data_IF_623342840765
#
_entry.id   IF_623342840765
#
_cell.length_a   1.000
_cell.length_b   1.000
_cell.length_c   1.000
_cell.angle_alpha   90.00
_cell.angle_beta   90.00
_cell.angle_gamma   90.00
#
_symmetry.space_group_name_H-M   'P 1'
#
loop_
_entity.id
_entity.type
_entity.pdbx_description
1 polymer ?
#
# COMPACT_ATOMS: atom_id res chain seq x y z
N UNK A 1 -32.39 5.53 22.70
CA UNK A 1 -31.47 6.86 21.97
C UNK A 1 -29.99 6.61 22.51
N UNK A 2 -29.61 5.72 21.14
CA UNK A 2 -28.29 5.19 21.63
C UNK A 2 -27.32 6.90 21.47
N UNK A 3 -26.63 7.82 21.91
CA UNK A 3 -26.30 8.43 21.51
C UNK A 3 -24.95 8.17 20.55
N UNK A 4 -25.33 8.90 19.41
CA UNK A 4 -24.89 9.04 18.42
C UNK A 4 -23.48 9.73 18.57
N UNK A 5 -22.09 8.94 19.07
CA UNK A 5 -21.20 10.12 18.99
C UNK A 5 -20.65 9.83 17.74
N UNK A 6 -20.36 10.45 17.07
CA UNK A 6 -19.77 11.32 15.66
C UNK A 6 -18.17 11.10 16.00
N UNK A 7 -17.39 10.48 15.61
CA UNK A 7 -15.96 11.22 15.69
C UNK A 7 -15.44 11.25 14.50
N UNK A 8 -14.21 12.17 14.49
CA UNK A 8 -14.23 13.24 12.91
C UNK A 8 -12.38 12.47 13.07
N UNK A 9 -11.72 12.10 11.90
CA UNK A 9 -9.90 12.40 11.62
C UNK A 9 -10.26 12.82 10.56
N UNK A 10 -8.86 13.56 10.47
CA UNK A 10 -8.30 14.29 9.64
C UNK A 10 -7.31 13.53 8.44
N UNK A 11 -7.10 13.33 7.55
CA UNK A 11 -6.31 12.47 6.57
C UNK A 11 -5.82 12.92 5.70
N UNK A 12 -4.96 12.48 4.93
CA UNK A 12 -4.25 13.02 3.69
C UNK A 12 -4.27 12.05 2.22
N UNK A 13 -4.35 12.50 1.10
CA UNK A 13 -4.60 11.44 -0.11
C UNK A 13 -3.76 12.44 -1.07
N UNK A 14 -2.61 12.34 -1.40
CA UNK A 14 -1.75 13.13 -2.22
C UNK A 14 -1.54 12.57 -3.41
N UNK A 15 -1.80 11.13 -3.83
CA UNK A 15 -1.94 10.87 -5.28
C UNK A 15 -2.33 11.34 -6.53
N UNK A 16 -2.62 11.83 -7.72
CA UNK A 16 -0.93 12.32 -8.31
C UNK A 16 -0.35 13.58 -7.79
N UNK A 17 -1.17 14.36 -7.72
CA UNK A 17 -0.58 15.90 -7.41
C UNK A 17 -1.31 16.79 -6.65
N UNK A 18 -2.19 16.44 -5.62
CA UNK A 18 -2.79 17.15 -4.64
C UNK A 18 -1.99 17.39 -3.19
N UNK A 19 -0.91 16.85 -2.88
CA UNK A 19 0.52 17.55 -2.35
C UNK A 19 0.29 19.14 -1.83
N UNK A 20 0.23 19.58 -3.14
CA UNK A 20 0.07 21.26 -3.31
C UNK A 20 -0.95 21.81 -2.52
N UNK A 21 -2.29 20.88 -2.43
CA UNK A 21 -2.88 21.44 -1.96
C UNK A 21 -2.68 21.72 -0.11
N UNK A 22 -2.14 20.92 0.57
CA UNK A 22 -1.89 21.02 1.91
C UNK A 22 -0.54 21.53 1.92
N UNK A 23 0.48 21.75 1.21
CA UNK A 23 1.75 22.73 1.50
C UNK A 23 2.05 23.06 0.14
N UNK A 24 2.79 24.10 -0.11
CA UNK A 24 3.33 24.66 -1.18
C UNK A 24 4.35 24.01 -1.58
N UNK A 25 4.64 23.35 -2.86
CA UNK A 25 5.70 22.31 -3.09
C UNK A 25 5.64 22.07 -4.68
N UNK A 26 6.76 22.03 -5.05
CA UNK A 26 7.23 21.09 -6.73
C UNK A 26 6.65 19.63 -6.34
N UNK A 27 5.34 19.78 -6.83
CA UNK A 27 4.82 18.63 -6.50
C UNK A 27 4.26 17.75 -7.99
N UNK A 28 5.55 17.09 -8.22
CA UNK A 28 5.52 16.46 -9.69
C UNK A 28 6.88 15.17 -8.81
N UNK A 29 6.52 13.53 -9.33
CA UNK A 29 7.46 12.33 -8.51
C UNK A 29 8.61 13.01 -8.81
N UNK A 30 9.55 13.36 -9.88
CA UNK A 30 10.76 13.47 -9.47
C UNK A 30 11.40 14.36 -9.05
N UNK A 31 10.69 15.35 -8.24
CA UNK A 31 11.38 16.39 -7.12
C UNK A 31 11.28 15.84 -6.06
N UNK A 32 11.82 14.77 -5.58
CA UNK A 32 12.12 13.85 -4.34
C UNK A 32 12.41 15.05 -3.24
N UNK A 33 12.00 14.92 -1.74
CA UNK A 33 12.75 15.65 -0.68
C UNK A 33 12.39 14.90 0.54
N UNK A 34 13.33 15.55 1.06
CA UNK A 34 13.17 14.63 2.82
C UNK A 34 12.41 15.45 3.61
N UNK A 35 11.25 14.99 3.88
CA UNK A 35 10.26 15.32 4.64
C UNK A 35 10.85 15.76 6.61
N UNK A 36 10.46 16.31 7.24
CA UNK A 36 10.68 16.08 8.82
C UNK A 36 9.01 16.99 9.06
N UNK A 37 8.21 16.22 9.63
CA UNK A 37 6.96 16.32 10.08
C UNK A 37 6.63 17.15 11.52
N UNK A 38 5.73 17.69 11.70
CA UNK A 38 5.29 18.18 13.17
C UNK A 38 3.89 18.29 13.13
N UNK A 39 3.25 17.61 13.90
CA UNK A 39 1.91 17.64 13.75
C UNK A 39 1.60 18.03 15.43
N UNK A 40 0.35 19.42 15.11
CA UNK A 40 0.04 20.01 16.38
C UNK A 40 -1.36 19.60 16.63
N UNK A 41 -2.04 18.74 17.22
CA UNK A 41 -2.72 18.09 17.16
C UNK A 41 -3.68 17.87 18.72
N UNK A 42 -5.55 17.57 18.81
CA UNK A 42 -5.59 17.98 20.45
C UNK A 42 -5.56 17.26 21.02
N UNK A 43 -5.45 16.99 22.22
CA UNK A 43 -5.45 15.63 23.65
C UNK A 43 -6.46 15.09 22.99
N UNK A 44 -6.18 13.53 23.18
CA UNK A 44 -7.06 12.46 22.98
C UNK A 44 -7.22 12.07 21.78
N UNK A 45 -6.39 12.82 20.80
CA UNK A 45 -6.21 11.96 19.66
C UNK A 45 -4.52 11.37 19.13
N UNK A 46 -4.74 10.95 18.22
CA UNK A 46 -3.18 10.15 18.20
C UNK A 46 -2.89 11.03 16.48
N UNK A 47 -1.27 11.43 16.52
CA UNK A 47 -1.15 11.74 14.97
C UNK A 47 0.01 10.65 14.55
N UNK A 48 -0.19 10.03 13.58
CA UNK A 48 0.19 9.29 12.22
C UNK A 48 0.98 10.20 10.93
N UNK A 49 2.31 9.88 11.26
CA UNK A 49 2.86 10.61 9.61
C UNK A 49 4.05 9.24 9.17
N UNK A 50 4.55 9.41 8.12
CA UNK A 50 5.57 8.35 7.30
C UNK A 50 6.26 8.00 8.10
N UNK A 51 7.21 9.00 9.13
CA UNK A 51 8.02 8.52 10.06
C UNK A 51 7.61 8.27 11.24
N UNK A 52 9.04 7.63 11.97
CA UNK A 52 8.25 7.01 13.77
C UNK A 52 8.22 8.38 14.38
N UNK A 53 7.30 8.09 15.12
CA UNK A 53 7.12 9.40 16.26
C UNK A 53 8.22 9.12 17.16
N UNK A 54 8.78 10.72 17.30
CA UNK A 54 10.13 11.04 17.89
C UNK A 54 9.81 11.42 19.69
N UNK A 55 9.09 12.42 19.74
CA UNK A 55 8.45 12.71 20.44
C UNK A 55 7.12 13.49 20.52
N UNK A 56 6.42 13.33 21.59
CA UNK A 56 5.12 13.79 21.90
C UNK A 56 4.92 14.36 22.71
N UNK A 57 4.44 15.58 23.17
CA UNK A 57 4.69 16.52 23.80
C UNK A 57 3.38 17.29 24.68
N UNK A 58 2.75 16.97 25.06
CA UNK A 58 1.55 17.97 25.48
C UNK A 58 1.86 19.28 26.47
N UNK A 59 0.83 20.10 25.77
CA UNK A 59 1.05 21.58 26.25
C UNK A 59 1.07 21.53 27.87
N UNK A 60 1.23 21.88 28.56
CA UNK A 60 0.75 22.40 30.06
C UNK A 60 -0.61 23.38 30.42
N UNK A 61 -0.76 24.04 29.56
CA UNK A 61 -1.55 25.26 29.48
C UNK A 61 -2.83 24.91 28.37
N UNK A 62 -1.99 24.75 27.33
CA UNK A 62 -3.08 24.34 25.99
C UNK A 62 -3.77 22.63 26.01
N UNK A 63 -4.77 22.13 25.10
CA UNK A 63 -5.24 21.57 24.74
C UNK A 63 -4.61 20.53 23.71
N UNK A 64 -3.70 20.98 23.19
CA UNK A 64 -2.66 20.60 22.35
C UNK A 64 -1.50 19.32 22.70
N UNK A 65 -0.90 18.77 21.76
CA UNK A 65 0.33 17.67 21.99
C UNK A 65 0.61 18.20 20.75
N UNK A 66 1.82 18.53 20.72
CA UNK A 66 2.92 18.71 19.47
C UNK A 66 3.71 17.35 19.65
N UNK A 67 3.23 16.64 17.89
CA UNK A 67 3.89 14.92 17.64
C UNK A 67 5.11 15.61 16.51
N UNK A 68 6.00 14.73 16.81
CA UNK A 68 7.27 15.25 15.85
C UNK A 68 7.44 13.74 15.22
N UNK A 69 7.85 13.71 14.21
CA UNK A 69 8.58 12.47 13.20
C UNK A 69 9.74 12.33 13.05
N UNK A 70 10.53 11.29 12.80
CA UNK A 70 11.87 11.22 11.91
C UNK A 70 11.56 11.56 10.33
N UNK A 71 12.89 12.04 9.88
CA UNK A 71 13.06 12.45 9.00
C UNK A 71 12.50 11.55 7.86
N UNK A 72 11.89 11.26 6.62
CA UNK A 72 11.47 10.47 6.05
C UNK A 72 13.05 10.29 4.77
N UNK A 73 13.52 9.45 4.41
CA UNK A 73 14.31 9.20 3.23
C UNK A 73 13.72 10.40 1.95
N UNK A 74 14.77 10.37 1.48
CA UNK A 74 14.45 10.89 -0.05
C UNK A 74 12.84 10.78 -0.66
N UNK A 75 12.01 10.95 -0.98
CA UNK A 75 10.83 10.62 -1.77
C UNK A 75 9.57 11.84 -2.12
N UNK A 76 9.15 10.90 -3.08
CA UNK A 76 8.24 12.08 -3.95
C UNK A 76 7.22 12.98 -2.76
N UNK A 77 6.51 13.69 -3.41
CA UNK A 77 5.45 14.41 -2.73
C UNK A 77 4.49 14.05 -2.60
N UNK A 78 4.17 13.12 -3.36
CA UNK A 78 2.21 12.37 -3.12
C UNK A 78 2.41 11.62 -2.28
N UNK A 79 3.93 11.22 -1.92
CA UNK A 79 4.10 10.03 -0.61
C UNK A 79 3.92 10.47 0.60
N UNK A 80 3.87 11.66 1.26
CA UNK A 80 4.07 12.20 2.46
C UNK A 80 2.41 12.39 2.56
N UNK A 81 2.29 11.50 4.09
CA UNK A 81 0.84 11.03 4.77
C UNK A 81 1.18 11.60 6.10
N UNK A 82 -0.13 12.10 6.76
CA UNK A 82 -0.60 12.68 7.71
C UNK A 82 -1.71 11.74 8.08
N UNK A 83 -2.42 11.97 9.22
CA UNK A 83 -3.70 11.10 9.65
C UNK A 83 -3.61 11.83 11.24
N UNK A 84 -4.45 12.66 12.07
CA UNK A 84 -5.15 12.84 12.91
C UNK A 84 -6.42 12.34 13.51
N UNK A 85 -6.07 11.23 14.20
CA UNK A 85 -7.76 11.28 14.81
C UNK A 85 -7.69 10.52 16.19
N UNK A 86 -9.37 9.36 16.91
CA UNK A 86 -8.90 9.07 17.65
C UNK A 86 -8.87 7.12 16.99
N UNK A 87 -7.62 6.79 16.84
CA UNK A 87 -7.07 5.17 16.39
C UNK A 87 -7.09 4.95 17.25
N UNK A 88 -7.42 3.18 17.55
CA UNK A 88 -7.28 2.08 18.33
C UNK A 88 -6.12 1.66 17.31
N UNK A 89 -5.02 0.96 17.66
CA UNK A 89 -3.83 -0.05 17.01
C UNK A 89 -3.55 -1.52 17.81
N UNK A 90 -3.47 -2.56 16.77
CA UNK A 90 -2.63 -3.44 17.06
C UNK A 90 -1.49 -3.26 16.16
N UNK A 91 -1.12 -4.25 17.01
CA UNK A 91 0.51 -4.26 17.11
C UNK A 91 1.32 -5.65 17.14
N UNK A 92 2.39 -5.78 15.82
CA UNK A 92 3.00 -6.96 15.85
C UNK A 92 4.30 -6.89 15.74
N UNK A 93 4.80 -8.08 16.34
CA UNK A 93 6.57 -7.79 16.39
C UNK A 93 7.25 -8.96 15.62
N UNK A 94 8.27 -8.56 14.73
CA UNK A 94 9.11 -10.38 14.38
C UNK A 94 9.34 -10.76 14.81
N UNK A 95 9.94 -12.02 14.91
CA UNK A 95 10.23 -13.57 15.40
C UNK A 95 11.31 -12.98 15.95
N UNK A 96 11.93 -11.54 16.11
CA UNK A 96 13.53 -11.09 16.99
C UNK A 96 13.12 -10.06 18.07
N UNK A 97 11.68 -9.83 17.86
CA UNK A 97 11.37 -8.92 19.13
C UNK A 97 11.05 -7.73 18.65
N UNK A 98 11.37 -7.01 17.73
CA UNK A 98 11.60 -5.81 16.98
C UNK A 98 10.28 -5.92 16.29
N UNK A 99 9.81 -4.34 16.40
CA UNK A 99 8.99 -3.96 15.99
C UNK A 99 9.11 -3.30 14.43
N UNK A 100 8.68 -3.99 13.50
CA UNK A 100 8.83 -3.33 11.73
C UNK A 100 8.96 -1.96 11.78
N UNK A 101 10.32 -1.01 12.03
CA UNK A 101 10.52 0.24 12.12
C UNK A 101 9.69 1.20 11.99
N UNK A 102 9.03 0.92 10.76
CA UNK A 102 8.84 1.86 9.50
C UNK A 102 7.31 1.09 8.73
N UNK A 103 6.28 1.06 8.92
CA UNK A 103 4.92 0.45 8.47
C UNK A 103 4.07 0.48 9.53
N UNK A 104 3.22 1.58 9.03
CA UNK A 104 1.55 1.97 9.82
C UNK A 104 0.47 1.43 8.52
N UNK A 105 -0.39 0.77 9.14
CA UNK A 105 -1.59 0.12 7.97
C UNK A 105 -3.01 0.62 8.87
N UNK A 106 -3.56 2.00 8.10
CA UNK A 106 -4.17 2.92 8.69
C UNK A 106 -5.77 2.15 7.69
N UNK A 107 -7.01 2.23 8.68
CA UNK A 107 -8.06 1.57 7.75
C UNK A 107 -9.08 2.71 8.29
N UNK A 108 -9.64 3.44 7.01
CA UNK A 108 -10.62 4.68 6.84
C UNK A 108 -12.18 4.49 6.37
N UNK A 109 -12.74 4.73 6.98
CA UNK A 109 -14.59 4.62 6.69
C UNK A 109 -14.99 5.56 5.72
N UNK A 110 -14.24 6.63 5.15
CA UNK A 110 -14.28 7.30 4.26
C UNK A 110 -12.97 7.38 3.73
N UNK A 111 -12.79 7.10 2.53
CA UNK A 111 -11.63 7.24 1.32
C UNK A 111 -11.85 6.65 -0.30
N UNK A 112 -10.97 7.44 -0.69
CA UNK A 112 -11.54 7.83 -2.49
C UNK A 112 -11.16 6.42 -2.94
N UNK A 113 -9.51 6.19 -2.90
CA UNK A 113 -9.14 5.02 -3.53
C UNK A 113 -9.53 3.86 -2.70
N UNK A 114 -8.84 2.89 -3.22
CA UNK A 114 -9.03 1.69 -2.19
C UNK A 114 -8.04 1.45 -1.59
N UNK A 115 -6.77 1.46 -1.50
CA UNK A 115 -5.82 1.78 -0.81
C UNK A 115 -4.79 3.06 -1.10
N UNK A 116 -3.88 3.27 -0.29
CA UNK A 116 -2.52 4.48 -0.79
C UNK A 116 -1.26 3.71 -0.41
N UNK A 117 -0.55 3.63 -0.85
CA UNK A 117 0.74 3.27 -0.21
C UNK A 117 1.68 4.23 0.06
N UNK A 118 0.90 5.21 0.39
CA UNK A 118 2.10 6.34 1.10
C UNK A 118 3.53 5.53 2.07
N UNK A 119 4.41 6.24 1.74
CA UNK A 119 5.49 5.67 2.78
C UNK A 119 5.87 5.60 3.92
N UNK A 120 5.61 3.80 4.45
CA UNK A 120 5.54 3.61 6.04
C UNK A 120 4.07 4.10 6.88
N UNK A 121 2.81 4.52 5.85
CA UNK A 121 1.51 4.69 6.75
C UNK A 121 0.63 4.66 4.88
N UNK A 122 0.56 2.84 5.05
CA UNK A 122 -0.32 2.64 4.20
C UNK A 122 -2.06 3.03 4.35
N UNK A 123 -2.60 3.91 3.73
CA UNK A 123 -3.88 3.38 4.17
C UNK A 123 -4.92 3.12 3.20
N UNK A 124 -5.82 2.33 3.73
CA UNK A 124 -6.82 1.73 3.37
C UNK A 124 -8.83 2.06 3.63
N UNK A 125 -9.08 1.94 2.20
CA UNK A 125 -10.66 2.37 2.21
C UNK A 125 -11.29 1.10 3.30
N UNK A 126 -12.27 0.84 4.23
CA UNK A 126 -12.86 -0.23 4.77
C UNK A 126 -14.78 0.69 4.84
N UNK A 127 -15.29 -0.68 4.61
CA UNK A 127 -16.56 -0.32 4.41
C UNK A 127 -17.10 -0.77 5.98
N UNK A 128 -17.36 0.31 6.58
CA UNK A 128 -18.15 -0.10 8.44
C UNK A 128 -19.48 -0.02 7.67
N UNK A 129 -20.23 -1.48 7.59
CA UNK A 129 -21.78 -1.51 7.68
C UNK A 129 -21.70 -2.43 8.75
N UNK A 130 -21.45 -2.16 10.09
CA UNK A 130 -22.19 -2.03 11.68
C UNK A 130 -23.34 -1.32 11.90
N UNK A 131 -24.38 -1.48 11.54
CA UNK A 131 -25.37 -1.49 12.11
C UNK A 131 -26.74 -1.49 11.29
N UNK A 132 -26.90 -2.81 10.59
CA UNK A 132 -28.33 -2.93 10.12
C UNK A 132 -28.89 -4.20 10.48
N UNK A 133 -29.06 -4.71 11.68
CA UNK A 133 -29.78 -5.59 12.23
C UNK A 133 -30.74 -5.84 11.49
N UNK A 134 -31.56 -7.00 10.80
CA UNK A 134 -32.16 -7.44 10.04
C UNK A 134 -32.41 -7.94 8.52
N UNK A 135 -31.50 -7.12 7.85
CA UNK A 135 -31.44 -7.01 6.35
C UNK A 135 -30.59 -8.33 5.94
N UNK A 136 -31.13 -9.74 5.55
CA UNK A 136 -30.21 -10.63 5.20
C UNK A 136 -30.28 -10.35 3.35
N UNK A 137 -30.67 -9.75 2.31
CA UNK A 137 -30.58 -9.25 1.43
C UNK A 137 -29.71 -8.13 0.65
N UNK A 138 -29.66 -7.38 1.41
CA UNK A 138 -28.57 -6.05 1.42
C UNK A 138 -27.02 -6.53 2.09
N UNK A 139 -26.53 -7.64 2.73
CA UNK A 139 -25.78 -7.81 3.28
C UNK A 139 -24.86 -8.03 1.66
N UNK A 140 -24.86 -8.92 1.20
CA UNK A 140 -24.27 -9.31 0.09
C UNK A 140 -23.41 -8.54 -1.25
N UNK A 141 -24.61 -7.41 -0.85
CA UNK A 141 -24.09 -6.28 -2.12
C UNK A 141 -23.30 -5.19 -2.37
N UNK A 142 -23.02 -4.97 -0.69
CA UNK A 142 -22.25 -3.83 0.39
C UNK A 142 -21.12 -4.44 0.69
N UNK A 143 -20.24 -5.73 0.62
CA UNK A 143 -19.59 -6.37 1.28
C UNK A 143 -18.45 -6.26 0.24
N UNK A 144 -18.08 -5.36 -0.56
CA UNK A 144 -17.18 -5.66 -2.05
C UNK A 144 -15.96 -4.73 -1.81
N UNK A 145 -16.16 -3.88 -0.76
CA UNK A 145 -15.18 -2.94 -0.69
C UNK A 145 -14.54 -2.79 0.60
N UNK A 146 -13.89 -3.75 1.36
CA UNK A 146 -12.98 -3.95 2.53
C UNK A 146 -11.47 -4.28 2.10
N UNK A 147 -10.12 -3.50 2.18
CA UNK A 147 -9.33 -3.25 1.64
C UNK A 147 -8.41 -4.14 3.12
N UNK A 148 -8.99 -3.98 4.31
CA UNK A 148 -7.93 -4.29 5.17
C UNK A 148 -8.55 -5.72 5.98
N UNK A 149 -9.84 -4.80 6.53
CA UNK A 149 -10.47 -6.05 7.42
C UNK A 149 -11.55 -7.03 6.75
N UNK A 150 -10.61 -8.36 8.44
CA UNK A 150 -11.80 -9.47 7.44
C UNK A 150 -11.85 -10.19 9.27
N UNK A 151 -12.98 -10.52 8.94
CA UNK A 151 -13.53 -11.58 9.80
C UNK A 151 -14.37 -12.67 9.52
N UNK A 152 -14.08 -14.23 9.60
CA UNK A 152 -14.32 -15.18 9.20
C UNK A 152 -16.14 -15.57 9.45
N UNK A 153 -16.23 -14.63 10.21
CA UNK A 153 -17.86 -15.20 11.00
C UNK A 153 -18.88 -14.00 9.72
N UNK A 154 -18.35 -13.69 8.74
CA UNK A 154 -19.12 -12.29 8.37
C UNK A 154 -18.81 -12.00 6.92
N UNK A 155 -17.32 -12.72 6.57
CA UNK A 155 -17.00 -12.39 4.99
C UNK A 155 -16.57 -13.58 4.68
N UNK A 156 -16.86 -13.69 3.77
CA UNK A 156 -16.81 -15.07 2.25
C UNK A 156 -15.30 -15.11 2.00
N UNK A 157 -14.48 -16.57 2.11
CA UNK A 157 -13.27 -16.41 1.16
C UNK A 157 -12.90 -15.96 0.23
N UNK A 158 -13.54 -14.91 -1.08
CA UNK A 158 -12.92 -14.47 -2.00
C UNK A 158 -12.49 -12.90 -1.38
N UNK A 159 -13.78 -12.19 -0.47
CA UNK A 159 -12.96 -11.15 0.67
C UNK A 159 -11.92 -10.95 1.27
N UNK A 160 -11.62 -12.93 1.57
CA UNK A 160 -9.95 -12.77 2.06
C UNK A 160 -9.00 -12.89 1.55
N UNK A 161 -9.57 -13.48 -0.13
CA UNK A 161 -8.48 -13.37 -0.81
C UNK A 161 -8.43 -11.62 -1.73
N UNK A 162 -9.58 -10.68 -1.70
CA UNK A 162 -9.14 -9.43 -2.12
C UNK A 162 -8.45 -8.68 -0.99
N UNK A 163 -8.83 -9.01 0.33
CA UNK A 163 -8.10 -8.17 1.55
C UNK A 163 -6.53 -8.38 1.58
N UNK A 164 -6.42 -9.50 1.36
CA UNK A 164 -5.26 -10.15 1.12
C UNK A 164 -4.11 -9.45 0.17
N UNK A 165 -5.22 -10.04 -1.26
CA UNK A 165 -4.50 -9.15 -3.04
C UNK A 165 -3.96 -7.71 -2.49
N UNK A 166 -5.07 -6.97 -2.05
CA UNK A 166 -4.58 -5.37 -1.47
C UNK A 166 -3.61 -5.08 -0.72
N UNK A 167 -3.23 -5.94 0.70
CA UNK A 167 -2.35 -5.69 1.79
C UNK A 167 -1.24 -6.20 0.60
N UNK A 168 -1.15 -7.35 0.10
CA UNK A 168 0.32 -7.59 -0.50
C UNK A 168 0.36 -6.81 -1.78
N UNK A 169 -0.56 -6.11 -2.58
CA UNK A 169 -0.24 -4.58 -3.54
C UNK A 169 0.40 -3.74 -3.09
N UNK A 170 -0.21 -2.95 -1.98
CA UNK A 170 0.38 -1.74 -1.12
C UNK A 170 1.76 -2.07 -0.65
N UNK A 171 1.87 -3.24 0.00
CA UNK A 171 3.18 -3.56 -0.04
C UNK A 171 4.18 -4.07 -0.66
N UNK A 172 3.84 -4.11 -1.74
CA UNK A 172 4.46 -4.68 -3.08
C UNK A 172 5.05 -2.86 -3.63
N UNK A 173 4.19 -1.99 -3.44
CA UNK A 173 5.23 -0.68 -3.62
C UNK A 173 5.76 -0.35 -2.67
N UNK A 174 5.77 -0.43 -1.58
CA UNK A 174 6.60 0.27 -0.05
C UNK A 174 7.95 -1.19 -0.57
N UNK A 175 8.15 -2.28 -1.47
CA UNK A 175 8.86 -2.90 -1.62
C UNK A 175 9.77 -2.46 -2.98
N UNK A 176 9.30 -2.06 -3.91
CA UNK A 176 9.99 -0.83 -4.75
C UNK A 176 9.77 0.46 -4.03
N UNK A 177 9.35 0.69 -3.40
CA UNK A 177 10.02 2.12 -2.59
C UNK A 177 11.35 1.86 -1.78
N UNK A 178 11.78 0.35 -1.56
CA UNK A 178 12.89 -0.05 -0.36
C UNK A 178 13.89 -0.37 -1.08
N UNK A 179 13.82 -0.86 -1.96
CA UNK A 179 14.93 -1.53 -2.72
C UNK A 179 16.04 -0.72 -3.88
N UNK A 180 15.63 0.95 -3.78
CA UNK A 180 16.47 1.47 -4.42
C UNK A 180 16.01 2.80 -4.26
N UNK A 181 16.30 3.37 -3.03
CA UNK A 181 16.18 4.87 -2.88
C UNK A 181 14.72 5.58 -3.34
N UNK A 182 13.48 4.91 -3.16
CA UNK A 182 12.15 5.05 -3.67
C UNK A 182 12.90 5.02 -5.37
N UNK A 183 12.65 4.19 -5.86
CA UNK A 183 12.24 3.51 -7.15
C UNK A 183 11.07 4.42 -7.43
N UNK A 184 11.17 5.74 -7.76
CA UNK A 184 9.46 6.36 -8.18
C UNK A 184 9.43 6.42 -10.05
N UNK A 185 8.58 6.58 -10.62
CA UNK A 185 8.17 7.34 -11.85
C UNK A 185 8.93 8.10 -11.95
N UNK A 186 10.20 8.83 -13.35
CA UNK A 186 10.28 10.31 -12.98
C UNK A 186 8.81 11.08 -13.61
N UNK A 187 7.88 10.39 -14.15
CA UNK A 187 6.63 11.14 -14.58
C UNK A 187 5.87 10.02 -14.68
N UNK A 188 4.56 10.56 -14.56
CA UNK A 188 2.62 9.30 -14.63
C UNK A 188 3.30 9.25 -16.37
N UNK A 189 3.90 9.26 -17.30
CA UNK A 189 3.74 8.25 -18.50
C UNK A 189 4.33 6.95 -17.79
N UNK A 190 5.22 6.80 -16.98
CA UNK A 190 5.37 5.49 -16.87
C UNK A 190 4.72 4.75 -15.46
N UNK A 191 3.54 5.00 -15.33
CA UNK A 191 2.53 4.88 -14.41
C UNK A 191 3.04 2.82 -14.08
N UNK A 192 2.52 2.35 -15.58
CA UNK A 192 2.84 0.79 -15.44
C UNK A 192 4.02 0.47 -14.32
N UNK A 193 4.75 0.90 -14.29
CA UNK A 193 6.19 0.73 -13.54
C UNK A 193 5.81 0.44 -11.97
N UNK A 194 4.61 1.21 -11.68
CA UNK A 194 4.49 1.35 -10.19
C UNK A 194 3.49 0.08 -9.65
N UNK A 195 2.27 0.55 -10.63
CA UNK A 195 1.03 -0.33 -10.34
C UNK A 195 1.44 -1.83 -11.14
N UNK A 196 1.80 -2.07 -12.41
CA UNK A 196 2.20 -2.90 -13.03
C UNK A 196 3.02 -4.24 -12.20
N UNK A 197 4.12 -3.62 -11.47
CA UNK A 197 5.00 -4.57 -11.16
C UNK A 197 4.19 -4.55 -9.40
N UNK A 198 3.36 -3.67 -8.89
CA UNK A 198 2.77 -4.05 -7.53
C UNK A 198 2.05 -5.14 -7.95
N UNK A 199 1.42 -5.17 -9.27
CA UNK A 199 0.00 -6.26 -9.12
C UNK A 199 1.16 -7.52 -9.56
N UNK A 200 2.11 -7.94 -10.17
CA UNK A 200 2.46 -9.19 -10.22
C UNK A 200 3.09 -9.20 -9.27
N UNK A 201 4.05 -8.43 -8.10
CA UNK A 201 4.12 -9.02 -6.81
C UNK A 201 3.52 -9.54 -5.71
N UNK A 202 2.18 -8.74 -6.01
CA UNK A 202 1.26 -9.43 -4.88
C UNK A 202 0.31 -10.76 -5.56
N UNK A 203 0.49 -11.37 -6.78
CA UNK A 203 0.56 -12.68 -7.26
C UNK A 203 1.36 -13.32 -6.92
N UNK A 204 2.76 -13.61 -6.55
CA UNK A 204 3.79 -14.05 -6.62
C UNK A 204 3.94 -14.44 -5.10
N UNK A 205 4.17 -12.80 -4.58
CA UNK A 205 4.40 -13.16 -2.84
C UNK A 205 2.71 -13.61 -2.13
N UNK A 206 1.93 -13.09 -2.61
CA UNK A 206 0.79 -14.15 -1.80
C UNK A 206 0.43 -15.51 -1.87
N UNK A 207 1.27 -15.89 -3.18
CA UNK A 207 1.34 -17.71 -4.04
C UNK A 207 2.16 -17.93 -2.78
N UNK A 208 3.37 -17.62 -1.96
CA UNK A 208 4.51 -17.43 -1.74
C UNK A 208 4.09 -17.62 -0.07
N UNK A 209 3.06 -16.95 0.30
CA UNK A 209 3.35 -16.63 1.59
C UNK A 209 1.80 -17.89 2.25
N UNK A 210 1.03 -17.84 1.00
CA UNK A 210 0.39 -19.08 1.53
C UNK A 210 0.53 -20.69 1.05
N UNK A 211 1.67 -20.44 0.33
CA UNK A 211 2.32 -21.73 0.46
C UNK A 211 1.73 -22.59 -0.73
N UNK A 212 1.40 -21.79 -1.93
CA UNK A 212 -0.01 -22.41 -3.21
C UNK A 212 -1.27 -22.64 -2.71
N UNK A 213 -1.53 -22.48 -1.78
CA UNK A 213 -3.07 -22.70 -0.95
C UNK A 213 -3.99 -21.87 -2.06
N UNK A 214 -3.06 -21.03 -2.39
CA UNK A 214 -4.80 -19.67 -3.67
C UNK A 214 -4.24 -20.37 -4.45
N UNK A 215 -2.92 -20.83 -5.30
CA UNK A 215 -3.01 -21.34 -6.26
C UNK A 215 -2.93 -19.96 -7.17
N UNK A 216 -1.98 -19.31 -6.84
CA UNK A 216 -1.95 -17.57 -7.80
C UNK A 216 -1.69 -17.62 -8.95
N UNK A 217 -0.46 -18.30 -8.87
CA UNK A 217 0.36 -18.47 -10.48
C UNK A 217 -0.67 -18.92 -11.10
N UNK A 218 -1.74 -19.59 -11.07
CA UNK A 218 -2.77 -20.56 -12.30
C UNK A 218 -4.33 -18.82 -12.36
N UNK A 219 -4.61 -18.84 -11.20
CA UNK A 219 -5.53 -17.97 -11.38
C UNK A 219 -4.72 -16.45 -12.14
N UNK A 220 -3.63 -16.10 -12.13
CA UNK A 220 -3.06 -15.01 -12.64
C UNK A 220 -3.33 -14.83 -14.55
N UNK A 221 -3.87 -15.86 -15.19
CA UNK A 221 -4.09 -15.96 -16.11
C UNK A 221 -5.30 -15.36 -16.45
N UNK A 222 -6.47 -15.90 -15.44
CA UNK A 222 -7.93 -15.63 -15.46
C UNK A 222 -8.53 -13.87 -14.61
N UNK A 223 -7.52 -13.77 -13.81
CA UNK A 223 -7.17 -12.83 -12.66
C UNK A 223 -7.09 -11.75 -13.29
N UNK A 224 -5.13 -11.12 -14.26
CA UNK A 224 -4.92 -10.49 -14.87
C UNK A 224 -5.04 -10.43 -16.08
N UNK A 225 -4.44 -11.52 -16.61
CA UNK A 225 -4.06 -11.75 -18.47
C UNK A 225 -5.44 -11.64 -19.30
N UNK A 226 -6.21 -12.54 -19.22
CA UNK A 226 -7.71 -11.97 -19.06
C UNK A 226 -8.44 -10.69 -19.88
N UNK A 227 -8.33 -9.90 -18.24
CA UNK A 227 -8.74 -8.81 -18.30
C UNK A 227 -7.99 -7.58 -18.92
N UNK A 228 -6.25 -7.93 -18.96
CA UNK A 228 -5.81 -7.29 -20.01
C UNK A 228 -6.32 -7.60 -21.57
N UNK A 229 -6.13 -8.55 -21.74
CA UNK A 229 -6.61 -8.75 -23.03
C UNK A 229 -7.77 -8.31 -23.90
N UNK A 230 -9.15 -8.00 -22.58
CA UNK A 230 -10.37 -7.96 -22.70
C UNK A 230 -10.19 -5.82 -23.06
N UNK A 231 -9.42 -5.66 -22.14
CA UNK A 231 -9.03 -4.15 -22.14
C UNK A 231 -8.48 -3.30 -23.52
N UNK A 232 -7.46 -4.70 -23.51
CA UNK A 232 -6.63 -4.16 -24.72
C UNK A 232 -7.03 -4.45 -25.89
N UNK A 233 -8.12 -5.18 -26.55
CA UNK A 233 -8.82 -5.47 -27.39
C UNK A 233 -10.00 -4.09 -28.19
N UNK A 234 -10.45 -3.46 -26.67
CA UNK A 234 -11.03 -1.93 -27.65
C UNK A 234 -10.23 -1.11 -28.21
N UNK A 235 -10.88 -0.49 -28.97
CA UNK A 235 -10.62 0.55 -30.10
C UNK A 235 -10.07 1.50 -28.97
N UNK A 236 -10.66 1.65 -27.69
CA UNK A 236 -10.11 2.71 -26.84
C UNK A 236 -9.06 2.93 -25.93
N UNK A 237 -8.63 1.59 -25.87
CA UNK A 237 -7.36 0.77 -25.21
C UNK A 237 -5.87 2.13 -25.77
N UNK A 238 -5.17 2.08 -24.99
CA UNK A 238 -3.93 2.96 -24.88
C UNK A 238 -2.66 2.27 -24.94
N UNK A 239 -1.29 2.40 -25.61
CA UNK A 239 0.06 1.74 -25.18
C UNK A 239 0.47 2.43 -23.52
N UNK A 240 1.10 0.85 -23.16
CA UNK A 240 1.68 0.94 -21.61
C UNK A 240 2.41 2.38 -20.76
N UNK A 241 2.99 2.40 -22.10
CA UNK A 241 3.66 4.14 -22.14
C UNK A 241 3.06 5.33 -22.98
N UNK A 242 2.13 5.65 -22.19
CA UNK A 242 1.19 6.73 -22.70
C UNK A 242 1.71 8.24 -22.59
N UNK A 243 1.44 9.18 -23.15
CA UNK A 243 2.04 10.72 -22.39
C UNK A 243 0.53 11.24 -21.96
N UNK A 244 1.21 11.83 -20.60
CA UNK A 244 0.39 12.28 -19.73
C UNK A 244 0.80 13.82 -19.17
N UNK A 245 -0.26 14.52 -19.64
CA UNK A 245 0.08 15.95 -19.07
C UNK A 245 -0.41 16.47 -18.18
N UNK A 246 -2.12 16.38 -18.10
CA UNK A 246 -3.39 16.85 -17.52
C UNK A 246 -3.35 15.78 -16.08
N UNK A 247 -3.59 16.57 -14.89
CA UNK A 247 -3.90 15.63 -13.65
C UNK A 247 -5.41 14.59 -14.09
N UNK A 248 -6.24 15.05 -14.99
CA UNK A 248 -7.36 14.24 -15.24
C UNK A 248 -6.86 13.08 -16.35
N UNK A 249 -5.97 12.78 -16.76
CA UNK A 249 -5.74 12.28 -17.89
C UNK A 249 -4.59 10.67 -17.07
N UNK A 250 -3.89 11.70 -15.92
CA UNK A 250 -3.64 10.41 -15.01
C UNK A 250 -3.85 9.79 -14.15
N UNK A 251 -5.58 10.46 -13.80
CA UNK A 251 -6.67 9.34 -13.52
C UNK A 251 -7.06 8.34 -14.11
N UNK A 252 -7.53 8.76 -15.27
CA UNK A 252 -7.88 8.04 -16.32
C UNK A 252 -6.69 6.35 -17.00
N UNK A 253 -5.23 7.07 -16.80
CA UNK A 253 -5.00 5.89 -16.73
C UNK A 253 -4.68 5.20 -15.74
N UNK A 254 -5.14 5.03 -14.14
CA UNK A 254 -5.18 3.83 -13.50
C UNK A 254 -5.81 3.09 -14.20
N UNK A 255 -5.83 2.00 -15.19
CA UNK A 255 -6.90 1.47 -15.82
C UNK A 255 -6.29 0.10 -15.22
N UNK A 256 -7.17 -1.05 -16.43
CA UNK A 256 -6.49 -2.49 -16.46
C UNK A 256 -5.26 -2.45 -17.68
N UNK A 257 -4.90 -1.31 -18.66
CA UNK A 257 -3.97 -1.42 -19.38
C UNK A 257 -2.65 -1.09 -18.12
N UNK A 258 -2.68 -0.07 -17.39
CA UNK A 258 -1.95 0.10 -16.52
C UNK A 258 -1.38 -1.19 -15.23
N UNK A 259 -2.34 -1.59 -14.60
CA UNK A 259 -2.36 -2.73 -13.83
C UNK A 259 -2.17 -3.88 -14.49
N UNK A 260 -3.13 -4.42 -15.20
CA UNK A 260 -3.56 -6.13 -15.54
C UNK A 260 -2.28 -6.36 -17.00
N UNK A 261 -2.56 -5.44 -17.67
CA UNK A 261 -1.24 -5.62 -19.17
C UNK A 261 0.02 -5.36 -18.40
N UNK A 262 0.21 -4.22 -17.76
CA UNK A 262 1.61 -4.07 -17.15
C UNK A 262 2.18 -5.20 -16.24
N UNK A 263 1.54 -5.92 -15.58
CA UNK A 263 1.91 -7.05 -14.68
C UNK A 263 1.91 -8.32 -15.85
N UNK A 264 1.25 -8.67 -16.54
CA UNK A 264 1.25 -9.72 -17.94
C UNK A 264 2.42 -9.78 -18.76
N UNK A 265 2.75 -8.41 -19.28
CA UNK A 265 4.05 -8.12 -19.55
C UNK A 265 5.14 -8.68 -18.37
N UNK A 266 5.04 -8.05 -17.62
CA UNK A 266 6.01 -8.42 -16.36
C UNK A 266 6.27 -10.23 -16.42
N UNK A 267 5.32 -10.60 -16.04
CA UNK A 267 5.38 -12.23 -15.59
C UNK A 267 5.91 -13.04 -17.48
N UNK A 268 5.36 -12.34 -18.72
CA UNK A 268 6.03 -13.06 -19.77
C UNK A 268 7.87 -12.52 -19.89
N UNK A 269 8.02 -11.77 -19.39
CA UNK A 269 9.64 -11.16 -19.43
C UNK A 269 10.16 -11.93 -18.27
N UNK A 270 9.67 -12.75 -17.32
CA UNK A 270 10.00 -13.40 -16.17
C UNK A 270 10.01 -14.71 -16.84
N UNK A 271 9.18 -15.27 -17.44
CA UNK A 271 8.93 -16.79 -18.31
C UNK A 271 9.78 -16.93 -19.23
N UNK A 272 10.12 -15.50 -19.86
CA UNK A 272 11.38 -15.66 -20.93
C UNK A 272 12.81 -15.57 -20.43
N UNK A 273 13.18 -15.01 -19.64
CA UNK A 273 14.27 -15.00 -18.71
C UNK A 273 14.56 -16.16 -17.69
N UNK A 274 13.79 -16.68 -17.21
CA UNK A 274 13.41 -18.11 -16.31
C UNK A 274 13.38 -17.20 -15.00
N UNK A 275 12.59 -17.64 -13.73
CA UNK A 275 12.28 -16.97 -12.92
C UNK A 275 13.14 -16.58 -11.64
N UNK A 276 14.27 -17.35 -11.96
CA UNK A 276 15.69 -17.40 -11.22
C UNK A 276 16.30 -15.64 -11.50
N UNK A 277 16.98 -16.14 -12.75
CA UNK A 277 17.75 -14.99 -13.24
C UNK A 277 16.73 -13.23 -13.37
N UNK A 278 15.22 -13.64 -13.25
CA UNK A 278 14.01 -12.85 -13.53
C UNK A 278 14.64 -12.12 -12.25
N UNK A 279 14.80 -12.66 -10.98
CA UNK A 279 14.84 -12.23 -9.35
C UNK A 279 15.73 -11.69 -9.34
N UNK A 280 17.25 -12.25 -9.48
CA UNK A 280 18.45 -11.88 -9.51
C UNK A 280 17.84 -10.40 -10.24
N UNK A 281 17.43 -10.28 -11.81
CA UNK A 281 17.54 -9.26 -12.55
C UNK A 281 16.85 -7.85 -11.54
N UNK A 282 15.72 -8.22 -11.00
CA UNK A 282 14.74 -7.40 -10.41
C UNK A 282 16.12 -7.07 -8.93
N UNK A 283 16.19 -8.04 -8.68
CA UNK A 283 17.53 -7.51 -7.45
C UNK A 283 18.88 -6.87 -7.54
N UNK A 284 19.18 -7.07 -8.59
CA UNK A 284 19.96 -6.03 -9.66
C UNK A 284 20.13 -5.01 -10.40
N UNK A 285 18.66 -4.97 -11.08
CA UNK A 285 18.03 -3.55 -11.67
C UNK A 285 18.26 -2.49 -10.25
N UNK A 286 17.03 -2.66 -9.28
CA UNK A 286 17.05 -2.39 -8.11
C UNK A 286 18.24 -1.73 -7.68
N UNK A 287 19.61 -2.56 -7.36
CA UNK A 287 20.71 -2.23 -6.70
C UNK A 287 21.79 -1.25 -8.04
N UNK A 288 21.08 -1.46 -9.24
CA UNK A 288 22.15 -0.84 -10.02
C UNK A 288 22.29 0.95 -10.00
N UNK A 289 21.43 1.43 -9.50
CA UNK A 289 21.67 2.56 -9.04
C UNK A 289 22.15 3.07 -7.96
N UNK A 290 23.37 1.82 -7.05
CA UNK A 290 24.34 2.28 -6.49
C UNK A 290 25.34 1.36 -5.83
N UNK A 291 26.88 1.50 -6.65
CA UNK A 291 27.78 1.17 -5.94
C UNK A 291 27.38 1.24 -4.40
N UNK A 292 27.67 -0.26 -3.56
CA UNK A 292 27.80 -0.50 -2.24
C UNK A 292 26.69 -1.15 -1.92
N UNK A 293 26.53 -2.40 -1.92
CA UNK A 293 26.49 -2.75 -0.16
C UNK A 293 26.91 -4.57 -0.53
N UNK A 294 27.83 -5.53 0.05
CA UNK A 294 27.35 -6.91 0.37
C UNK A 294 27.28 -6.33 1.79
N UNK A 295 27.00 -7.75 2.20
CA UNK A 295 25.90 -8.43 2.89
C UNK A 295 24.79 -8.17 3.37
N UNK A 296 23.64 -8.78 2.89
CA UNK A 296 22.53 -8.92 3.45
C UNK A 296 21.45 -9.91 3.07
N UNK A 297 22.29 -10.85 2.80
CA UNK A 297 21.68 -12.13 2.12
C UNK A 297 22.30 -13.36 2.26
N UNK A 298 22.85 -13.58 3.07
CA UNK A 298 23.69 -14.85 4.03
C UNK A 298 22.71 -15.01 5.30
N UNK A 299 21.61 -15.46 5.67
CA UNK A 299 21.44 -16.86 6.42
C UNK A 299 20.23 -17.55 6.61
N UNK A 300 20.25 -18.52 6.20
CA UNK A 300 19.45 -19.98 6.40
C UNK A 300 18.11 -19.75 7.12
N UNK A 301 16.83 -19.52 6.34
CA UNK A 301 15.62 -20.58 6.84
C UNK A 301 15.96 -21.85 7.19
N UNK A 302 15.84 -22.14 8.17
CA UNK A 302 15.89 -23.62 7.98
C UNK A 302 16.19 -24.20 9.87
N UNK A 303 15.14 -24.27 10.58
CA UNK A 303 14.48 -24.88 11.54
C UNK A 303 13.72 -24.84 12.49
N UNK A 304 12.64 -25.13 12.62
CA UNK A 304 11.62 -25.62 14.10
C UNK A 304 11.34 -24.55 14.79
N UNK A 305 10.12 -23.88 14.14
CA UNK A 305 9.34 -23.29 14.90
C UNK A 305 7.88 -24.18 16.24
N UNK A 306 8.72 -24.18 17.42
CA UNK A 306 7.58 -24.82 17.95
C UNK A 306 6.56 -23.76 18.88
N UNK A 307 5.52 -23.87 18.64
CA UNK A 307 4.61 -23.28 19.00
C UNK A 307 4.12 -23.71 20.67
N UNK A 308 4.54 -22.58 21.62
CA UNK A 308 3.66 -22.98 22.73
C UNK A 308 2.81 -21.76 23.20
N UNK A 309 1.71 -22.15 23.63
CA UNK A 309 0.48 -21.57 24.30
C UNK A 309 1.11 -20.81 25.59
N UNK A 310 0.78 -20.08 25.74
CA UNK A 310 0.44 -19.55 27.27
C UNK A 310 -1.04 -18.77 27.26
N UNK A 311 -2.19 -19.70 27.74
CA UNK A 311 -3.18 -19.01 28.32
C UNK A 311 -2.85 -18.47 30.27
N UNK A 312 -3.23 -17.61 31.05
CA UNK A 312 -3.69 -16.81 30.81
C UNK A 312 -2.48 -15.59 31.70
#
# INVERSE_FOLDING_TARGET
>A
MFPHYTKTAAVTQFEPNYARLMVPCFDEPDFKATWTVTVIHPKGTTALANGREISNTEDPVTPWIVSKFERTPKMSTYLLAIAVGEFEFIQQYTNRGVRPSHLDMLALPDFAAGAMENWGLITYKFNTILQLSNCRFLKTLLFRENSILYDVNIYDPSNKYSVSSTIAHEVAHQLFQWFGNLVSIKWWNDLWLKEGFATYMEHISLDAITHGYMNLKDFFIINKLEKALDADALATSHPLIVKLEREVEVHEAYDAITYDKGASVLAMISAVMDETEFNEAIKVTIPVLRTLFPACLSENFGSSCSIKRYEP
#
